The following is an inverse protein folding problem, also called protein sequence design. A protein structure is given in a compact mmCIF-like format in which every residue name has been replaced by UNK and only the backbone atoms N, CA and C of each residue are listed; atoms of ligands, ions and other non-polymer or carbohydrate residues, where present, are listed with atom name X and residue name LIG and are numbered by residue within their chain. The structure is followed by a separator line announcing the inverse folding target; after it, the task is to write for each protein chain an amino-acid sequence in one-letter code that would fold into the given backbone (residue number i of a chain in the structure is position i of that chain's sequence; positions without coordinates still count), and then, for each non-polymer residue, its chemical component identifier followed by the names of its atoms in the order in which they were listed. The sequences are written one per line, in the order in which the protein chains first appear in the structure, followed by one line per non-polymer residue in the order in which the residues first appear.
data_IF_052740879532
#
_entry.id   IF_052740879532
#
_cell.length_a   1.000
_cell.length_b   1.000
_cell.length_c   1.000
_cell.angle_alpha   90.00
_cell.angle_beta   90.00
_cell.angle_gamma   90.00
#
_symmetry.space_group_name_H-M   'P 1'
#
loop_
_entity.id
_entity.type
_entity.pdbx_description
1 polymer ?
#
# COMPACT_ATOMS: atom_id res chain seq x y z
N UNK A 1 -0.67 72.15 -58.63
CA UNK A 1 -1.45 72.94 -59.80
C UNK A 1 -1.27 71.96 -60.34
N UNK A 2 -1.87 70.98 -61.68
CA UNK A 2 -2.67 71.32 -62.58
C UNK A 2 -1.72 71.88 -63.42
N UNK A 3 -1.74 71.17 -65.04
CA UNK A 3 -2.72 70.54 -65.53
C UNK A 3 -2.15 69.48 -66.61
N UNK A 4 -2.86 68.59 -67.21
CA UNK A 4 -4.25 68.30 -67.91
C UNK A 4 -3.54 68.82 -69.55
N UNK A 5 -3.47 67.68 -70.51
CA UNK A 5 -3.72 67.64 -72.06
C UNK A 5 -4.79 68.65 -72.41
N UNK A 6 -4.34 69.08 -73.90
CA UNK A 6 -5.18 68.26 -74.94
C UNK A 6 -4.40 68.11 -76.27
N UNK A 7 -5.18 66.77 -76.87
CA UNK A 7 -5.41 66.42 -78.38
C UNK A 7 -6.20 66.95 -78.85
N UNK A 8 -6.52 66.80 -80.38
CA UNK A 8 -6.69 65.88 -81.68
C UNK A 8 -6.07 65.81 -82.50
N UNK A 9 -5.89 64.15 -82.88
CA UNK A 9 -6.94 63.58 -84.18
C UNK A 9 -6.71 64.60 -85.71
N UNK A 10 -6.77 63.90 -86.59
CA UNK A 10 -6.95 62.72 -87.33
C UNK A 10 -6.80 62.16 -88.39
N UNK A 11 -6.48 61.37 -88.86
CA UNK A 11 -6.85 60.66 -90.41
C UNK A 11 -6.78 60.48 -91.53
N UNK A 12 -5.76 59.80 -92.36
CA UNK A 12 -6.22 58.70 -93.07
C UNK A 12 -5.69 59.23 -94.36
N UNK A 13 -4.30 58.14 -95.17
CA UNK A 13 -4.62 56.81 -95.92
C UNK A 13 -4.85 56.92 -97.40
N UNK A 14 -3.96 56.56 -98.15
CA UNK A 14 -3.82 56.26 -99.38
C UNK A 14 -2.83 56.27 -100.17
N UNK A 15 -2.43 54.84 -100.31
CA UNK A 15 -2.10 53.91 -101.54
C UNK A 15 -1.20 53.95 -102.69
N UNK A 16 -0.86 52.78 -103.08
CA UNK A 16 -0.41 52.31 -104.14
C UNK A 16 1.13 52.53 -104.50
N UNK A 17 1.83 51.98 -105.05
CA UNK A 17 2.08 50.64 -105.87
C UNK A 17 3.43 49.45 -105.93
N UNK A 18 3.40 48.11 -105.86
CA UNK A 18 4.58 47.22 -106.73
C UNK A 18 5.67 47.11 -105.86
N UNK A 19 5.96 46.07 -106.21
CA UNK A 19 7.46 44.87 -105.92
C UNK A 19 8.01 45.10 -106.66
N UNK A 20 9.39 43.84 -106.89
CA UNK A 20 9.77 42.51 -105.98
C UNK A 20 11.34 42.72 -106.00
N UNK A 21 11.98 41.78 -105.13
CA UNK A 21 11.29 40.02 -104.88
C UNK A 21 12.40 39.36 -103.44
N UNK A 22 11.52 38.66 -103.10
CA UNK A 22 12.67 37.55 -102.68
C UNK A 22 13.19 37.70 -100.96
N UNK A 23 11.89 37.23 -99.89
CA UNK A 23 12.42 36.16 -98.68
C UNK A 23 11.64 35.29 -99.38
N UNK A 24 11.99 33.84 -98.57
CA UNK A 24 11.31 33.06 -97.99
C UNK A 24 11.65 32.76 -96.47
N UNK A 25 11.40 33.65 -95.10
CA UNK A 25 10.25 32.87 -94.67
C UNK A 25 10.17 31.72 -93.84
N UNK A 26 10.35 31.14 -92.72
CA UNK A 26 9.34 31.28 -91.90
C UNK A 26 9.03 30.39 -90.90
N UNK A 27 8.82 31.00 -89.51
CA UNK A 27 8.14 30.13 -88.36
C UNK A 27 7.51 30.68 -87.33
N UNK A 28 6.44 30.82 -87.10
CA UNK A 28 5.28 31.32 -86.64
C UNK A 28 4.51 31.06 -85.76
N UNK A 29 4.77 30.82 -84.04
CA UNK A 29 3.98 31.19 -82.86
C UNK A 29 3.72 29.43 -82.67
N UNK A 30 2.98 29.24 -81.77
CA UNK A 30 2.13 30.02 -80.07
C UNK A 30 2.36 29.40 -79.05
N UNK A 31 2.61 30.74 -78.33
CA UNK A 31 1.74 29.99 -76.90
C UNK A 31 0.41 29.57 -76.73
N UNK A 32 0.57 28.25 -76.29
CA UNK A 32 -0.80 27.43 -75.97
C UNK A 32 -0.55 26.46 -74.92
N UNK A 33 -1.27 27.00 -73.89
CA UNK A 33 -1.33 26.27 -72.11
C UNK A 33 -1.73 24.52 -73.23
N UNK A 34 -1.30 23.41 -71.97
CA UNK A 34 -1.75 22.53 -71.82
C UNK A 34 -2.09 21.37 -72.42
N UNK A 35 -0.90 20.52 -72.99
CA UNK A 35 -1.46 19.18 -73.22
C UNK A 35 -0.08 17.84 -72.87
N UNK A 36 -0.42 17.30 -72.03
CA UNK A 36 -0.30 15.69 -71.15
C UNK A 36 0.84 15.40 -72.00
N UNK A 37 1.92 15.54 -70.61
CA UNK A 37 2.94 14.52 -71.00
C UNK A 37 2.89 13.44 -70.25
N UNK A 38 2.37 12.09 -71.13
CA UNK A 38 2.25 10.94 -70.56
C UNK A 38 3.21 10.56 -69.26
N UNK A 39 1.88 10.12 -69.27
CA UNK A 39 2.23 9.56 -67.43
C UNK A 39 2.53 7.97 -67.48
N UNK A 40 3.64 7.76 -67.24
CA UNK A 40 4.39 5.75 -67.54
C UNK A 40 3.53 5.91 -66.76
N UNK A 41 2.95 4.09 -66.99
CA UNK A 41 2.11 3.12 -65.85
C UNK A 41 2.90 2.82 -64.94
N UNK A 42 4.23 3.06 -64.70
CA UNK A 42 4.74 2.65 -63.54
C UNK A 42 4.77 3.53 -62.20
N UNK A 43 4.25 5.06 -62.83
CA UNK A 43 4.27 6.03 -61.59
C UNK A 43 3.60 6.32 -60.88
N UNK A 44 2.38 5.27 -61.00
CA UNK A 44 1.03 5.70 -60.32
C UNK A 44 1.04 4.14 -58.96
N UNK A 45 1.98 3.21 -59.43
CA UNK A 45 2.36 2.17 -58.50
C UNK A 45 3.34 2.81 -57.43
N UNK A 46 4.35 3.23 -57.46
CA UNK A 46 4.99 3.66 -56.39
C UNK A 46 4.07 4.43 -55.23
N UNK A 47 3.35 6.00 -55.99
CA UNK A 47 2.57 6.41 -54.85
C UNK A 47 1.57 5.91 -54.19
N UNK A 48 0.75 4.37 -54.75
CA UNK A 48 0.32 3.49 -54.08
C UNK A 48 1.04 2.95 -53.42
N UNK A 49 2.28 2.70 -53.84
CA UNK A 49 3.08 1.60 -52.19
C UNK A 49 2.97 2.49 -51.19
N UNK A 50 3.60 3.62 -51.51
CA UNK A 50 3.24 4.91 -50.55
C UNK A 50 2.20 4.77 -49.48
N UNK A 51 1.48 5.33 -50.23
CA UNK A 51 -0.16 5.12 -49.41
C UNK A 51 -0.44 3.94 -48.84
N UNK A 52 0.39 2.67 -49.55
CA UNK A 52 -0.32 1.30 -48.84
C UNK A 52 0.88 1.06 -47.42
N UNK A 53 1.95 1.77 -47.62
CA UNK A 53 2.90 1.50 -46.21
C UNK A 53 2.28 2.75 -45.44
N UNK A 54 2.48 3.65 -45.55
CA UNK A 54 1.41 4.63 -44.50
C UNK A 54 0.35 4.18 -44.20
N UNK A 55 -0.54 3.20 -44.59
CA UNK A 55 -1.47 2.80 -44.23
C UNK A 55 -1.11 1.73 -43.22
N UNK A 56 -0.49 0.65 -43.86
CA UNK A 56 0.21 -0.17 -42.86
C UNK A 56 0.65 0.27 -41.60
N UNK A 57 1.74 0.99 -41.70
CA UNK A 57 2.11 2.08 -40.27
C UNK A 57 0.84 2.60 -39.52
N UNK A 58 0.06 3.32 -39.75
CA UNK A 58 -1.11 3.55 -39.25
C UNK A 58 -1.39 2.58 -38.22
N UNK A 59 -1.84 1.69 -38.98
CA UNK A 59 -2.40 0.68 -38.25
C UNK A 59 -1.90 -0.16 -37.91
N UNK A 60 -0.72 -0.19 -37.69
CA UNK A 60 0.18 -1.00 -36.79
C UNK A 60 0.53 -0.13 -35.44
N UNK A 61 0.84 1.32 -35.53
CA UNK A 61 0.64 2.01 -34.50
C UNK A 61 -0.81 2.61 -33.60
N UNK A 62 -1.96 2.22 -34.61
CA UNK A 62 -3.20 1.81 -33.59
C UNK A 62 -2.98 0.47 -33.17
N UNK A 63 -2.66 -0.56 -33.39
CA UNK A 63 -2.95 -1.72 -32.55
C UNK A 63 -1.96 -1.75 -31.38
N UNK A 64 -0.73 -1.02 -31.61
CA UNK A 64 0.28 -1.19 -30.72
C UNK A 64 -0.38 0.13 -29.57
N UNK A 65 -1.24 1.01 -29.86
CA UNK A 65 -2.03 2.03 -29.00
C UNK A 65 -3.06 0.91 -28.02
N UNK A 66 -3.66 0.61 -28.98
CA UNK A 66 -4.69 -0.55 -28.32
C UNK A 66 -4.18 -1.32 -27.23
N UNK A 67 -3.28 -2.41 -27.82
CA UNK A 67 -2.26 -2.99 -27.14
C UNK A 67 -1.82 -2.46 -25.88
N UNK A 68 -1.34 -1.15 -25.61
CA UNK A 68 -0.75 -0.57 -24.67
C UNK A 68 -2.20 -0.15 -23.69
N UNK A 69 -3.10 0.12 -24.39
CA UNK A 69 -4.19 0.75 -23.38
C UNK A 69 -4.84 -0.66 -22.41
N UNK A 70 -5.25 -1.51 -23.56
CA UNK A 70 -5.64 -2.77 -23.22
C UNK A 70 -4.51 -3.23 -21.78
N UNK A 71 -3.12 -3.12 -21.73
CA UNK A 71 -2.48 -3.72 -21.18
C UNK A 71 -2.34 -2.94 -19.54
N UNK A 72 -2.61 -1.29 -19.69
CA UNK A 72 -2.81 -0.33 -18.45
C UNK A 72 -3.83 -0.47 -18.12
N UNK A 73 -4.87 -1.29 -18.67
CA UNK A 73 -6.31 -0.93 -17.83
C UNK A 73 -5.65 -2.14 -16.83
N UNK A 74 -5.83 -3.39 -17.82
CA UNK A 74 -5.48 -4.14 -16.93
C UNK A 74 -4.54 -4.71 -15.73
N UNK A 75 -3.47 -3.75 -16.16
CA UNK A 75 -2.92 -3.16 -14.45
C UNK A 75 -3.13 -2.72 -14.07
N UNK A 76 -4.03 -1.52 -13.89
CA UNK A 76 -4.73 -1.10 -12.94
C UNK A 76 -5.66 -2.05 -12.19
N UNK A 77 -6.52 -2.49 -13.05
CA UNK A 77 -7.46 -3.69 -11.91
C UNK A 77 -6.44 -4.78 -11.19
N UNK A 78 -5.26 -5.02 -11.52
CA UNK A 78 -4.63 -5.53 -10.75
C UNK A 78 -4.21 -5.29 -9.65
N UNK A 79 -3.83 -3.60 -10.02
CA UNK A 79 -3.09 -2.38 -8.65
C UNK A 79 -4.40 -2.15 -7.69
N UNK A 80 -5.52 -2.25 -7.89
CA UNK A 80 -7.23 -2.16 -7.51
C UNK A 80 -7.42 -3.13 -6.19
N UNK A 81 -7.18 -4.52 -7.00
CA UNK A 81 -6.87 -5.69 -6.22
C UNK A 81 -5.98 -5.42 -5.05
N UNK A 82 -4.68 -5.54 -5.27
CA UNK A 82 -3.32 -5.13 -4.40
C UNK A 82 -3.86 -3.94 -3.30
N UNK A 83 -4.63 -2.93 -3.37
CA UNK A 83 -4.39 -2.14 -2.73
C UNK A 83 -5.77 -2.36 -1.71
N UNK A 84 -6.62 -2.83 -2.17
CA UNK A 84 -7.49 -3.50 -0.90
C UNK A 84 -6.53 -4.56 0.29
N UNK A 85 -5.48 -5.05 -0.32
CA UNK A 85 -5.07 -6.13 0.67
C UNK A 85 -3.74 -4.87 1.63
N UNK A 86 -3.53 -3.78 1.00
CA UNK A 86 -2.34 -2.74 1.94
C UNK A 86 -3.06 -1.97 2.69
N UNK A 87 -4.24 -1.75 2.25
CA UNK A 87 -5.62 -1.17 3.51
C UNK A 87 -5.53 -2.26 4.67
N UNK A 88 -6.19 -3.32 4.06
CA UNK A 88 -6.24 -4.20 5.76
C UNK A 88 -5.10 -4.37 6.23
N UNK A 89 -4.14 -4.18 5.74
CA UNK A 89 -2.70 -4.58 6.24
C UNK A 89 -2.18 -3.64 7.30
N UNK A 90 -2.74 -2.33 6.90
CA UNK A 90 -2.68 -0.26 7.36
C UNK A 90 -3.20 -0.81 8.68
N UNK A 91 -4.65 -1.12 8.36
CA UNK A 91 -5.63 -1.12 9.22
C UNK A 91 -5.02 -2.36 10.85
N UNK A 92 -4.54 -3.59 10.28
CA UNK A 92 -4.68 -4.29 11.27
C UNK A 92 -2.84 -3.76 11.99
N UNK A 93 -1.67 -2.97 11.28
CA UNK A 93 -0.65 -2.68 11.62
C UNK A 93 -1.47 -1.66 12.60
N UNK A 94 -1.76 -1.12 12.37
CA UNK A 94 -2.72 0.23 13.08
C UNK A 94 -3.11 -0.29 14.46
N UNK A 95 -3.96 -1.16 14.36
CA UNK A 95 -4.73 -2.21 15.59
C UNK A 95 -3.66 -2.72 16.41
N UNK A 96 -2.85 -3.66 16.00
CA UNK A 96 -1.70 -4.09 16.79
C UNK A 96 -0.55 -3.20 17.56
N UNK A 97 -0.30 -2.24 16.07
CA UNK A 97 1.39 -1.30 16.64
C UNK A 97 0.71 -0.14 16.85
N UNK A 98 -0.65 0.32 17.16
CA UNK A 98 -0.99 2.00 17.44
C UNK A 98 -1.19 1.40 18.82
N UNK A 99 -1.31 3.18 19.66
CA UNK A 99 -1.72 3.30 20.46
C UNK A 99 -3.03 2.72 21.23
N UNK A 100 -4.26 2.71 20.14
CA UNK A 100 -5.08 1.47 20.62
C UNK A 100 -5.33 0.69 20.87
N UNK A 101 -4.63 -0.22 20.51
CA UNK A 101 -4.19 -1.97 20.73
C UNK A 101 -3.04 -2.26 21.92
N UNK A 102 -2.20 -1.60 21.60
CA UNK A 102 -1.48 -1.03 23.12
C UNK A 102 -1.79 -0.88 24.88
N UNK A 103 -3.20 0.20 24.22
CA UNK A 103 -3.83 0.41 25.73
C UNK A 103 -4.95 -0.30 26.00
N UNK A 104 -5.30 -1.53 24.82
CA UNK A 104 -6.12 -2.48 25.12
C UNK A 104 -5.29 -3.42 25.49
N UNK A 105 -4.31 -3.88 25.11
CA UNK A 105 -3.61 -5.29 25.94
C UNK A 105 -2.92 -4.29 27.20
N UNK A 106 -2.84 -3.53 27.52
CA UNK A 106 -2.34 -2.35 29.14
C UNK A 106 -3.34 -3.16 29.76
N UNK A 107 -4.66 -3.23 29.51
CA UNK A 107 -5.60 -2.68 30.67
C UNK A 107 -6.26 -4.03 30.12
N UNK A 108 -5.79 -5.16 29.36
CA UNK A 108 -6.16 -6.45 29.98
C UNK A 108 -4.89 -7.60 30.66
N UNK A 109 -3.90 -6.59 30.24
CA UNK A 109 -2.64 -7.00 31.66
C UNK A 109 -3.04 -6.39 33.04
N UNK A 110 -3.36 -5.14 33.45
CA UNK A 110 -3.41 -4.38 34.29
C UNK A 110 -5.19 -5.32 34.73
N UNK A 111 -6.42 -5.92 33.83
CA UNK A 111 -7.45 -6.61 34.76
C UNK A 111 -6.67 -7.63 35.27
N UNK A 112 -5.66 -8.35 34.58
CA UNK A 112 -5.57 -9.76 35.06
C UNK A 112 -4.59 -9.82 36.13
N UNK A 113 -3.40 -8.80 36.37
CA UNK A 113 -2.99 -8.12 37.61
C UNK A 113 -4.13 -8.46 39.08
N UNK A 114 -4.97 -7.35 38.21
CA UNK A 114 -6.03 -7.22 39.65
C UNK A 114 -6.78 -8.01 40.28
N UNK A 115 -7.74 -8.95 39.25
CA UNK A 115 -8.08 -10.39 39.47
C UNK A 115 -7.36 -11.37 39.79
N UNK A 116 -6.01 -11.14 40.20
CA UNK A 116 -4.64 -12.26 40.95
C UNK A 116 -4.68 -11.79 41.74
N UNK A 117 -4.32 -10.46 42.17
CA UNK A 117 -4.01 -9.72 43.62
C UNK A 117 -5.62 -10.12 44.33
N UNK A 118 -6.99 -10.38 43.67
CA UNK A 118 -7.98 -10.37 44.26
C UNK A 118 -8.10 -11.56 44.95
N UNK A 119 -8.41 -12.51 44.00
CA UNK A 119 -8.11 -14.57 44.54
C UNK A 119 -6.93 -14.14 45.22
N UNK A 120 -5.66 -13.78 45.15
CA UNK A 120 -4.85 -13.97 46.47
C UNK A 120 -4.97 -13.27 47.69
N UNK A 121 -5.87 -12.02 47.75
CA UNK A 121 -6.10 -11.81 49.20
C UNK A 121 -7.06 -12.40 49.52
N UNK A 122 -8.19 -13.07 49.01
CA UNK A 122 -9.28 -14.18 49.07
C UNK A 122 -8.73 -15.43 49.60
N UNK A 123 -7.51 -15.86 49.23
CA UNK A 123 -6.85 -17.60 49.30
C UNK A 123 -6.13 -17.01 50.91
N UNK A 124 -5.35 -16.10 51.20
CA UNK A 124 -4.86 -15.59 52.51
C UNK A 124 -5.94 -15.33 53.55
N UNK A 125 -6.78 -14.98 53.06
CA UNK A 125 -7.96 -14.72 54.24
C UNK A 125 -8.71 -16.58 54.93
N UNK A 126 -8.83 -17.05 53.95
CA UNK A 126 -8.74 -18.62 53.77
C UNK A 126 -7.62 -19.23 54.46
N UNK A 127 -6.22 -19.12 54.30
CA UNK A 127 -5.32 -19.37 55.05
C UNK A 127 -4.70 -18.74 56.46
N UNK A 128 -5.55 -17.47 56.74
CA UNK A 128 -5.59 -16.45 58.08
C UNK A 128 -6.66 -17.57 59.08
N UNK A 129 -7.41 -17.95 58.25
CA UNK A 129 -8.90 -19.23 59.10
C UNK A 129 -8.23 -20.37 59.57
N UNK A 130 -7.13 -20.82 59.07
CA UNK A 130 -6.21 -21.44 59.34
C UNK A 130 -5.30 -21.48 60.07
N UNK A 131 -5.64 -20.80 61.19
CA UNK A 131 -5.11 -20.78 62.58
C UNK A 131 -5.20 -22.00 63.29
N UNK A 132 -3.73 -22.63 63.25
CA UNK A 132 -3.29 -23.98 63.96
C UNK A 132 -4.31 -24.36 64.60
N UNK A 133 -5.27 -25.27 64.41
CA UNK A 133 -5.91 -25.63 65.85
C UNK A 133 -5.17 -26.74 66.55
N UNK A 134 -4.95 -26.62 67.56
CA UNK A 134 -4.10 -27.11 68.77
C UNK A 134 -5.42 -28.87 69.19
N UNK A 135 -4.67 -28.94 69.69
CA UNK A 135 -5.64 -30.40 70.41
C UNK A 135 -6.10 -29.80 71.57
N UNK A 136 -6.86 -29.99 72.30
CA UNK A 136 -7.61 -29.62 73.72
C UNK A 136 -6.65 -29.81 74.68
N UNK A 137 -6.27 -28.76 75.80
CA UNK A 137 -4.39 -28.30 76.69
C UNK A 137 -3.65 -28.09 75.59
N UNK A 138 -3.30 -27.71 74.63
CA UNK A 138 -2.40 -27.31 73.48
C UNK A 138 -2.46 -26.02 73.14
N UNK A 139 -0.84 -24.85 73.13
CA UNK A 139 -1.02 -23.49 73.42
C UNK A 139 -0.89 -23.28 71.89
N UNK A 140 -1.48 -22.72 70.87
CA UNK A 140 -0.87 -22.43 69.74
C UNK A 140 -0.12 -21.03 70.06
N UNK A 141 1.52 -21.28 69.57
CA UNK A 141 2.14 -20.19 69.12
C UNK A 141 2.89 -20.33 67.74
N UNK A 142 3.46 -19.07 67.00
CA UNK A 142 3.68 -19.01 65.64
C UNK A 142 3.36 -20.14 64.42
N UNK A 143 2.43 -20.63 64.72
CA UNK A 143 2.17 -21.88 63.49
C UNK A 143 2.46 -23.26 64.37
N UNK A 144 2.75 -23.80 65.80
CA UNK A 144 3.36 -24.88 65.90
C UNK A 144 2.14 -24.63 67.61
N UNK A 145 1.52 -26.15 67.70
CA UNK A 145 1.30 -26.39 69.48
C UNK A 145 2.17 -27.02 70.40
N UNK A 146 2.35 -26.21 71.49
CA UNK A 146 3.21 -26.62 72.99
C UNK A 146 1.91 -27.16 73.77
N UNK A 147 2.80 -28.09 74.31
CA UNK A 147 2.33 -28.95 75.64
C UNK A 147 2.81 -28.58 76.44
N UNK A 148 2.50 -28.42 77.63
CA UNK A 148 3.26 -28.44 79.09
C UNK A 148 2.63 -29.20 79.98
N UNK A 149 3.48 -30.51 80.34
CA UNK A 149 2.97 -30.69 81.37
C UNK A 149 3.02 -30.95 82.81
N UNK A 150 1.77 -31.45 83.80
CA UNK A 150 1.85 -30.74 85.08
C UNK A 150 2.51 -31.67 85.29
N UNK A 151 3.20 -32.54 85.41
CA UNK A 151 3.80 -33.45 86.18
C UNK A 151 5.44 -33.53 85.47
N UNK A 152 6.62 -33.68 86.22
CA UNK A 152 7.84 -33.64 86.26
C UNK A 152 8.11 -34.82 86.04
N UNK A 153 9.11 -35.23 84.43
CA UNK A 153 9.71 -36.32 84.37
C UNK A 153 11.27 -36.08 84.47
N UNK A 154 12.22 -37.44 84.34
CA UNK A 154 13.23 -37.69 83.61
C UNK A 154 13.09 -37.03 82.14
N UNK A 155 14.30 -37.14 81.70
CA UNK A 155 14.24 -36.52 80.06
C UNK A 155 13.58 -37.28 78.96
N UNK A 156 14.37 -38.67 79.61
CA UNK A 156 14.02 -40.31 78.47
C UNK A 156 12.25 -40.36 78.67
N UNK A 157 12.09 -39.89 79.64
CA UNK A 157 10.59 -40.04 79.97
C UNK A 157 9.60 -39.25 79.59
N UNK A 158 10.17 -38.12 79.85
CA UNK A 158 9.01 -36.56 78.67
C UNK A 158 9.59 -37.01 77.40
N UNK A 159 10.58 -37.33 77.05
CA UNK A 159 10.47 -37.64 75.60
C UNK A 159 9.72 -38.55 74.84
N UNK A 160 9.94 -39.53 75.81
CA UNK A 160 8.69 -40.78 75.27
C UNK A 160 7.40 -40.63 75.53
N UNK A 161 7.35 -40.14 76.26
CA UNK A 161 5.67 -39.19 76.55
C UNK A 161 5.14 -38.38 75.05
N UNK A 162 5.59 -37.44 74.93
CA UNK A 162 6.56 -36.71 73.83
C UNK A 162 5.69 -37.64 72.49
N UNK A 163 6.64 -38.40 72.29
CA UNK A 163 6.31 -39.23 71.08
C UNK A 163 5.12 -40.23 71.26
N UNK A 164 4.80 -40.72 72.57
CA UNK A 164 3.75 -41.09 72.97
C UNK A 164 1.77 -41.02 72.35
N UNK A 165 2.68 -39.02 72.33
CA UNK A 165 1.33 -38.22 72.20
C UNK A 165 1.49 -37.14 71.44
N UNK A 166 1.87 -38.26 69.54
CA UNK A 166 2.18 -37.74 68.58
C UNK A 166 2.98 -36.57 68.40
N UNK A 167 4.12 -36.10 69.60
CA UNK A 167 4.66 -34.83 69.59
C UNK A 167 5.93 -35.38 69.54
N UNK A 168 6.52 -34.16 69.74
CA UNK A 168 8.24 -34.20 70.23
C UNK A 168 8.67 -33.38 71.60
N UNK A 169 9.38 -33.85 72.14
CA UNK A 169 10.04 -32.50 73.08
C UNK A 169 10.22 -31.38 72.56
N UNK A 170 10.18 -30.83 72.62
CA UNK A 170 10.09 -29.24 72.17
C UNK A 170 11.78 -28.93 72.00
N UNK A 171 11.60 -28.17 70.94
CA UNK A 171 13.19 -27.66 70.32
C UNK A 171 13.57 -26.77 70.05
N UNK A 172 14.21 -25.11 70.92
CA UNK A 172 14.06 -23.57 70.31
C UNK A 172 14.52 -23.26 69.65
N UNK A 173 13.87 -23.05 68.66
CA UNK A 173 14.47 -22.56 67.43
C UNK A 173 14.92 -21.02 66.78
N UNK A 174 14.06 -19.92 68.02
CA UNK A 174 14.68 -18.89 67.79
C UNK A 174 14.52 -17.81 69.30
N UNK A 175 14.46 -16.65 69.14
CA UNK A 175 14.56 -15.87 70.61
C UNK A 175 12.86 -15.62 70.88
N UNK A 176 12.42 -15.52 70.02
CA UNK A 176 10.97 -15.52 70.61
C UNK A 176 9.72 -16.55 71.17
N UNK A 177 10.58 -17.57 70.37
CA UNK A 177 10.06 -18.93 71.32
C UNK A 177 10.43 -19.15 72.66
#
# INVERSE_FOLDING_TARGET
GLDLTPVPRTSQLGVSLEHPPFQPSLAITPVSQLSQKSRCPGCYQEERLVVYLCLLVVVSLVLSCTGLAVTLIKYQEMVEELKILTFQQMAWQANVTGMAGIAGLKKDIDHIRTNTNQSLRELRGLLDCTRVTCPEGWVPFEGKCYYFSPTTKSWDEARKFCQENYSHLVIISSFAE
#
